data_IF_199059822463
#
_entry.id   IF_199059822463
#
_cell.length_a   1.000
_cell.length_b   1.000
_cell.length_c   1.000
_cell.angle_alpha   90.00
_cell.angle_beta   90.00
_cell.angle_gamma   90.00
#
_symmetry.space_group_name_H-M   'P 1'
#
loop_
_entity.id
_entity.type
_entity.pdbx_description
1 polymer ?
#
# COMPACT_ATOMS: atom_id res chain seq x y z
N UNK A 1 -17.27 22.09 8.55
CA UNK A 1 -17.70 20.97 9.16
C UNK A 1 -17.41 20.73 10.25
N UNK A 2 -18.48 20.14 10.87
CA UNK A 2 -18.54 20.29 12.72
C UNK A 2 -17.10 19.58 13.47
N UNK A 3 -17.33 19.57 14.58
CA UNK A 3 -16.77 18.46 14.97
C UNK A 3 -17.13 17.49 15.12
N UNK A 4 -18.16 17.09 15.71
CA UNK A 4 -19.05 16.01 15.91
C UNK A 4 -18.68 14.81 14.48
N UNK A 5 -18.83 15.82 13.48
CA UNK A 5 -19.12 15.16 12.14
C UNK A 5 -17.82 14.51 11.73
N UNK A 6 -16.59 15.37 11.87
CA UNK A 6 -15.31 14.34 11.89
C UNK A 6 -15.28 13.14 13.23
N UNK A 7 -15.81 13.64 14.18
CA UNK A 7 -15.36 12.66 15.04
C UNK A 7 -16.10 11.28 14.54
N UNK A 8 -17.19 11.20 14.13
CA UNK A 8 -18.04 10.16 13.64
C UNK A 8 -17.06 9.59 12.42
N UNK A 9 -17.12 10.60 11.40
CA UNK A 9 -16.13 9.73 10.37
C UNK A 9 -14.92 9.41 11.00
N UNK A 10 -14.11 10.06 11.15
CA UNK A 10 -13.29 8.66 12.10
C UNK A 10 -13.81 8.00 13.14
N UNK A 11 -14.14 7.82 13.63
CA UNK A 11 -14.79 6.63 14.37
C UNK A 11 -13.88 5.31 13.81
N UNK A 12 -14.13 5.33 12.29
CA UNK A 12 -14.13 3.39 11.49
C UNK A 12 -12.06 3.99 11.70
N UNK A 13 -11.78 4.68 11.02
CA UNK A 13 -10.29 4.70 11.48
C UNK A 13 -10.02 4.21 12.90
N UNK A 14 -10.70 4.78 13.37
CA UNK A 14 -9.95 4.54 15.02
C UNK A 14 -10.15 3.02 15.41
N UNK A 15 -11.64 2.29 15.07
CA UNK A 15 -11.22 1.08 15.44
C UNK A 15 -10.20 0.07 14.53
N UNK A 16 -10.25 0.00 13.23
CA UNK A 16 -9.06 -0.70 12.81
C UNK A 16 -7.79 -0.25 13.35
N UNK A 17 -7.11 0.91 13.42
CA UNK A 17 -6.02 0.57 14.29
C UNK A 17 -6.12 0.79 15.84
N UNK A 18 -6.95 0.83 16.18
CA UNK A 18 -7.40 -0.37 18.14
C UNK A 18 -7.47 -1.75 17.55
N UNK A 19 -7.81 -2.26 16.55
CA UNK A 19 -7.79 -3.94 16.28
C UNK A 19 -6.71 -4.05 16.23
N UNK A 20 -6.04 -3.25 15.02
CA UNK A 20 -4.16 -4.19 14.89
C UNK A 20 -3.24 -3.87 15.99
N UNK A 21 -3.82 -2.15 16.27
CA UNK A 21 -2.71 -2.42 18.31
C UNK A 21 -3.17 -3.79 19.25
N UNK A 22 -4.09 -4.04 19.21
CA UNK A 22 -4.73 -4.92 19.99
C UNK A 22 -3.60 -6.26 19.91
N UNK A 23 -3.74 -6.72 18.21
CA UNK A 23 -3.47 -7.74 17.80
C UNK A 23 -1.80 -7.97 17.79
N UNK A 24 -1.12 -6.81 17.93
CA UNK A 24 -0.02 -6.66 17.51
C UNK A 24 0.41 -6.45 19.33
N UNK A 25 -0.51 -6.24 20.15
CA UNK A 25 -0.34 -6.42 21.72
C UNK A 25 0.19 -7.50 22.35
N UNK A 26 -1.07 -8.62 21.66
CA UNK A 26 -1.23 -9.63 21.69
C UNK A 26 0.16 -10.94 21.05
N UNK A 27 0.30 -9.89 20.07
CA UNK A 27 2.07 -10.59 18.96
C UNK A 27 3.35 -10.19 20.30
N UNK A 28 3.19 -9.51 20.78
CA UNK A 28 4.45 -8.67 21.56
C UNK A 28 4.43 -9.47 22.97
N UNK A 29 3.65 -9.86 23.81
CA UNK A 29 2.97 -10.67 24.62
C UNK A 29 3.16 -12.10 24.68
N UNK A 30 2.76 -12.58 23.55
CA UNK A 30 3.10 -14.36 23.21
C UNK A 30 5.01 -14.68 22.43
N UNK A 31 5.16 -13.48 22.00
CA UNK A 31 6.51 -14.02 21.86
C UNK A 31 7.59 -13.56 22.42
N UNK A 32 7.35 -12.15 23.38
CA UNK A 32 8.65 -11.73 24.65
C UNK A 32 7.70 -11.70 25.76
N UNK A 33 6.64 -11.64 26.03
CA UNK A 33 6.03 -11.86 27.59
C UNK A 33 5.57 -10.24 27.86
N UNK A 34 4.93 -10.72 29.10
CA UNK A 34 3.77 -9.51 28.89
C UNK A 34 4.46 -7.96 29.83
N UNK A 35 5.97 -8.64 30.13
CA UNK A 35 6.34 -7.57 30.87
C UNK A 35 7.36 -6.35 29.68
N UNK A 36 7.48 -6.91 28.67
CA UNK A 36 7.53 -5.81 27.46
C UNK A 36 6.30 -4.97 26.61
N UNK A 37 5.51 -6.40 27.12
CA UNK A 37 4.45 -5.30 26.46
C UNK A 37 4.16 -4.01 27.31
N UNK A 38 4.02 -4.26 28.64
CA UNK A 38 3.74 -3.29 29.99
C UNK A 38 4.83 -1.95 29.74
N UNK A 39 6.22 -2.87 29.11
CA UNK A 39 7.19 -1.53 28.96
C UNK A 39 6.81 -0.59 27.54
N UNK A 40 6.99 -0.95 26.65
CA UNK A 40 6.04 -0.30 25.42
C UNK A 40 4.46 0.68 25.83
N UNK A 41 3.84 0.02 26.41
CA UNK A 41 2.75 0.63 26.46
C UNK A 41 2.70 1.89 27.46
N UNK A 42 4.13 1.87 28.54
CA UNK A 42 4.36 2.55 29.64
C UNK A 42 4.67 3.84 28.86
N UNK A 43 5.94 3.45 27.94
CA UNK A 43 6.58 4.49 26.96
C UNK A 43 5.79 5.27 26.23
N UNK A 44 4.50 4.99 25.74
CA UNK A 44 3.30 5.00 24.49
C UNK A 44 2.68 5.74 25.21
N UNK A 45 1.98 5.79 26.69
CA UNK A 45 1.82 6.35 27.64
C UNK A 45 1.93 8.16 27.91
N UNK A 46 3.57 7.70 28.16
CA UNK A 46 4.66 8.75 28.12
C UNK A 46 4.62 10.04 27.44
N UNK A 47 5.11 8.94 26.37
CA UNK A 47 5.18 9.92 24.88
C UNK A 47 3.84 10.79 24.38
N UNK A 48 2.87 10.09 24.71
CA UNK A 48 1.27 10.82 24.83
C UNK A 48 1.21 11.89 25.36
N UNK A 49 1.67 11.51 26.72
CA UNK A 49 1.26 13.27 28.02
C UNK A 49 2.20 14.02 27.62
N UNK A 50 3.41 13.36 26.63
CA UNK A 50 4.68 14.60 26.59
C UNK A 50 4.56 15.48 25.52
N UNK A 51 3.23 14.84 24.58
CA UNK A 51 3.02 16.38 23.79
C UNK A 51 2.27 17.22 24.27
N UNK A 52 1.45 17.08 25.71
CA UNK A 52 0.69 17.99 26.09
C UNK A 52 1.19 18.77 27.00
N UNK A 53 2.35 17.84 28.12
CA UNK A 53 2.61 18.97 28.19
C UNK A 53 4.52 19.66 28.52
N UNK A 54 4.99 18.58 27.68
CA UNK A 54 6.19 19.05 26.81
C UNK A 54 7.50 18.30 27.68
N UNK A 55 7.10 17.47 28.97
CA UNK A 55 8.05 16.39 29.58
C UNK A 55 8.30 15.31 28.78
N UNK A 56 9.74 15.66 27.67
CA UNK A 56 10.15 14.64 27.16
C UNK A 56 11.19 13.55 27.83
N UNK A 57 12.14 14.69 29.47
CA UNK A 57 12.34 13.53 29.66
C UNK A 57 11.84 12.06 30.77
N UNK A 58 10.39 12.45 30.91
CA UNK A 58 10.23 10.85 31.47
C UNK A 58 10.17 10.15 30.37
N UNK A 59 10.03 10.33 29.34
CA UNK A 59 10.08 9.44 27.97
C UNK A 59 11.38 8.64 28.00
N UNK A 60 11.97 9.80 27.98
CA UNK A 60 13.88 9.68 27.68
C UNK A 60 14.53 8.19 29.12
N UNK A 61 13.97 8.92 29.92
CA UNK A 61 14.11 7.88 31.78
C UNK A 61 13.88 6.47 31.34
N UNK A 62 12.24 6.44 31.02
CA UNK A 62 11.66 5.37 30.64
C UNK A 62 13.10 4.58 29.76
N UNK A 63 12.69 4.61 28.48
CA UNK A 63 13.84 4.19 27.71
C UNK A 63 15.21 3.74 28.26
N UNK A 64 15.80 4.82 29.26
CA UNK A 64 17.05 4.46 29.59
C UNK A 64 16.98 3.09 30.55
N UNK A 65 15.92 2.90 31.56
CA UNK A 65 15.80 1.46 31.96
C UNK A 65 15.62 0.59 31.53
N UNK A 66 15.50 0.28 29.75
CA UNK A 66 15.28 -1.02 29.48
C UNK A 66 16.78 -1.24 29.01
N UNK A 67 16.90 -2.47 29.11
CA UNK A 67 18.29 -3.17 28.55
C UNK A 67 18.11 -2.59 26.70
N UNK A 68 19.64 -2.95 26.03
CA UNK A 68 19.55 -2.19 24.81
C UNK A 68 18.77 -3.09 23.88
N UNK A 69 18.72 -4.70 24.39
CA UNK A 69 17.90 -5.60 23.28
C UNK A 69 16.41 -4.78 23.58
N UNK A 70 16.06 -4.77 24.76
CA UNK A 70 14.43 -4.33 25.35
C UNK A 70 14.56 -3.08 24.38
N UNK A 71 15.05 -2.06 24.23
CA UNK A 71 14.98 -1.01 23.75
C UNK A 71 14.87 -1.13 22.09
N UNK A 72 15.54 -2.11 21.66
CA UNK A 72 15.62 -2.44 20.11
C UNK A 72 14.10 -3.16 19.82
N UNK A 73 13.39 -3.82 20.78
CA UNK A 73 11.97 -4.73 20.75
C UNK A 73 10.97 -3.61 20.55
N UNK A 74 11.49 -2.78 21.63
CA UNK A 74 10.59 -1.76 21.72
C UNK A 74 10.40 -0.47 20.29
N UNK A 75 11.57 -0.52 19.97
CA UNK A 75 11.68 0.50 19.05
C UNK A 75 10.77 -0.15 17.86
N UNK A 76 11.11 -1.20 17.51
CA UNK A 76 10.03 -2.31 16.86
C UNK A 76 9.04 -2.32 16.89
N UNK A 77 8.32 -2.83 18.33
CA UNK A 77 6.73 -2.26 18.09
C UNK A 77 6.45 -0.76 17.45
N UNK A 78 6.65 -0.32 18.19
CA UNK A 78 6.61 1.39 17.68
C UNK A 78 6.74 1.59 16.13
N UNK A 79 7.46 1.03 15.28
CA UNK A 79 8.02 0.86 13.67
C UNK A 79 6.72 0.16 13.01
N UNK A 80 6.26 -1.11 14.07
CA UNK A 80 5.11 -1.66 13.25
C UNK A 80 3.95 -1.48 13.77
N UNK A 81 3.57 -0.66 14.76
CA UNK A 81 2.28 0.10 15.01
C UNK A 81 2.30 1.03 14.12
N UNK A 82 3.32 1.87 13.80
CA UNK A 82 2.82 3.02 13.01
C UNK A 82 2.79 2.19 11.29
N UNK A 83 3.66 1.46 11.11
CA UNK A 83 2.91 0.72 9.65
C UNK A 83 1.56 0.29 9.24
N UNK A 84 1.32 -0.30 10.66
CA UNK A 84 -0.56 -0.83 11.00
C UNK A 84 -0.97 0.32 10.80
N UNK A 85 -1.45 1.56 11.51
CA UNK A 85 -1.68 2.48 11.29
C UNK A 85 -1.99 2.97 10.25
N UNK A 86 -0.51 3.47 9.12
CA UNK A 86 -0.88 3.52 7.70
C UNK A 86 -1.84 2.43 6.98
N UNK A 87 -1.59 1.60 7.59
CA UNK A 87 -2.39 0.24 6.71
C UNK A 87 -3.97 0.66 6.79
N UNK A 88 -4.39 0.81 8.02
CA UNK A 88 -5.79 1.24 8.36
C UNK A 88 -6.09 2.15 8.24
N UNK A 89 -4.97 3.25 7.49
CA UNK A 89 -5.36 4.95 7.39
C UNK A 89 -5.54 4.83 5.71
N UNK A 90 -4.92 3.67 4.84
CA UNK A 90 -5.22 3.46 3.19
C UNK A 90 -6.05 2.74 3.25
N UNK A 91 -6.78 1.77 4.26
CA UNK A 91 -8.26 0.98 4.02
C UNK A 91 -8.96 2.02 4.08
N UNK A 92 -9.33 2.69 5.54
CA UNK A 92 -9.98 3.69 5.58
C UNK A 92 -10.34 4.74 4.20
N UNK A 93 -9.10 5.69 3.54
CA UNK A 93 -9.43 6.02 2.41
C UNK A 93 -10.36 5.55 1.13
N UNK A 94 -9.78 4.29 0.94
CA UNK A 94 -10.62 2.95 0.57
C UNK A 94 -12.28 3.08 0.47
N UNK A 95 -12.05 2.74 1.73
CA UNK A 95 -13.61 2.32 1.98
C UNK A 95 -14.39 3.60 1.82
N UNK A 96 -14.04 5.09 2.67
CA UNK A 96 -14.50 5.91 2.28
C UNK A 96 -14.83 6.44 0.75
N UNK A 97 -14.07 6.33 -0.36
CA UNK A 97 -13.80 6.22 -1.76
C UNK A 97 -15.68 5.25 -2.22
N UNK A 98 -15.21 3.89 -1.55
CA UNK A 98 -16.46 3.14 -1.97
C UNK A 98 -17.85 3.70 -1.37
N UNK A 99 -17.95 4.28 -0.28
CA UNK A 99 -18.80 4.88 0.42
C UNK A 99 -19.35 5.67 -0.80
N UNK A 100 -18.78 6.94 -1.00
CA UNK A 100 -18.83 8.25 -1.50
C UNK A 100 -19.19 7.84 -3.21
N UNK A 101 -18.79 6.28 -3.97
CA UNK A 101 -19.14 5.88 -5.25
C UNK A 101 -20.79 5.31 -5.28
N UNK A 102 -20.98 4.76 -3.95
CA UNK A 102 -22.38 4.04 -4.14
C UNK A 102 -23.51 4.84 -3.70
N UNK A 103 -22.78 5.82 -2.75
CA UNK A 103 -24.11 7.12 -2.60
C UNK A 103 -24.76 8.12 -4.15
N UNK A 104 -24.07 7.63 -5.09
CA UNK A 104 -24.04 8.97 -5.96
C UNK A 104 -23.99 10.18 -5.57
N UNK A 105 -22.89 10.51 -5.29
CA UNK A 105 -22.45 11.66 -4.69
C UNK A 105 -21.93 12.49 -5.59
N UNK A 106 -21.76 13.72 -5.56
CA UNK A 106 -20.98 14.09 -7.00
C UNK A 106 -19.75 13.81 -7.00
N UNK A 107 -18.78 13.81 -7.89
CA UNK A 107 -17.69 12.92 -8.47
C UNK A 107 -16.76 13.63 -6.99
N UNK A 108 -15.85 11.85 -7.30
CA UNK A 108 -14.74 12.61 -5.96
C UNK A 108 -13.70 13.41 -6.41
N UNK A 109 -13.65 14.42 -5.74
CA UNK A 109 -12.37 15.13 -6.08
C UNK A 109 -11.24 15.65 -6.32
N UNK A 110 -10.40 15.83 -7.20
CA UNK A 110 -9.64 15.44 -8.08
C UNK A 110 -9.64 14.01 -8.66
N UNK A 111 -10.67 13.55 -9.30
CA UNK A 111 -10.81 12.34 -10.16
C UNK A 111 -10.92 13.11 -11.10
N UNK A 112 -10.90 11.90 -12.50
CA UNK A 112 -11.33 12.48 -13.87
C UNK A 112 -12.77 12.80 -13.92
N UNK A 113 -13.69 11.91 -12.96
CA UNK A 113 -15.34 12.23 -13.10
C UNK A 113 -14.99 13.80 -12.81
N UNK A 114 -14.47 14.81 -11.70
CA UNK A 114 -14.40 15.82 -10.90
C UNK A 114 -13.56 16.84 -12.54
N UNK A 115 -12.81 16.21 -13.15
CA UNK A 115 -12.45 16.74 -14.11
C UNK A 115 -13.02 17.35 -15.45
N UNK A 116 -14.33 16.02 -15.75
CA UNK A 116 -14.93 16.15 -17.03
C UNK A 116 -16.13 16.93 -16.60
N UNK A 117 -16.57 17.12 -14.91
CA UNK A 117 -17.87 17.93 -14.78
C UNK A 117 -17.07 19.77 -14.85
N UNK A 118 -15.62 19.70 -14.14
CA UNK A 118 -15.60 21.28 -14.68
C UNK A 118 -14.90 21.84 -15.89
N UNK A 119 -15.23 20.89 -17.19
CA UNK A 119 -14.93 20.92 -18.42
C UNK A 119 -16.29 20.66 -19.55
N UNK A 120 -17.14 20.56 -18.92
CA UNK A 120 -18.18 20.47 -19.58
C UNK A 120 -19.01 21.36 -20.56
N UNK A 121 -18.21 22.78 -20.50
CA UNK A 121 -18.57 23.58 -21.53
C UNK A 121 -17.97 23.30 -22.60
N UNK A 122 -16.73 22.86 -22.73
CA UNK A 122 -15.73 22.18 -24.03
C UNK A 122 -16.44 21.29 -24.39
N UNK A 123 -16.17 21.32 -25.93
CA UNK A 123 -16.61 20.51 -26.93
C UNK A 123 -16.17 19.37 -27.07
N UNK A 124 -16.67 17.96 -27.36
CA UNK A 124 -15.81 16.80 -27.53
C UNK A 124 -14.57 16.39 -28.74
N UNK A 125 -14.93 17.45 -29.68
CA UNK A 125 -14.01 17.27 -30.57
C UNK A 125 -12.67 18.17 -29.82
N UNK A 126 -12.64 19.15 -29.15
CA UNK A 126 -11.33 20.34 -28.50
C UNK A 126 -11.52 19.49 -27.28
N UNK A 127 -12.10 18.67 -26.60
CA UNK A 127 -11.22 17.81 -25.42
C UNK A 127 -10.75 16.55 -26.20
N UNK A 128 -11.27 16.02 -26.98
CA UNK A 128 -10.77 14.87 -27.49
C UNK A 128 -9.00 15.17 -28.32
N UNK A 129 -8.96 16.62 -28.90
CA UNK A 129 -7.66 16.60 -29.77
C UNK A 129 -6.61 17.45 -28.32
N UNK A 130 -6.97 18.15 -27.29
CA UNK A 130 -6.55 18.19 -26.20
C UNK A 130 -5.67 16.98 -25.15
N UNK A 131 -6.65 15.52 -25.34
CA UNK A 131 -6.23 14.70 -24.46
C UNK A 131 -5.40 13.55 -25.40
N UNK A 132 -5.36 13.83 -26.76
CA UNK A 132 -4.41 13.38 -27.77
C UNK A 132 -3.04 13.69 -27.67
N UNK A 133 -3.22 14.85 -26.73
CA UNK A 133 -1.72 15.69 -26.57
C UNK A 133 -1.30 15.15 -25.06
N UNK A 134 -2.02 14.68 -24.43
CA UNK A 134 -1.73 14.82 -23.08
C UNK A 134 -0.67 13.26 -22.94
N UNK A 135 -0.03 13.72 -22.22
CA UNK A 135 1.22 12.65 -21.78
C UNK A 135 1.85 12.47 -20.23
N UNK A 136 1.49 11.55 -19.94
CA UNK A 136 2.12 11.07 -18.27
C UNK A 136 3.11 9.95 -17.92
N UNK A 137 4.24 10.36 -17.64
CA UNK A 137 5.33 9.57 -17.85
C UNK A 137 5.42 9.30 -16.14
N UNK A 138 5.31 8.22 -15.52
CA UNK A 138 5.85 7.72 -13.71
C UNK A 138 7.04 7.03 -13.81
N UNK A 139 7.95 7.58 -13.64
CA UNK A 139 9.39 7.41 -13.37
C UNK A 139 9.37 6.78 -11.99
N UNK A 140 9.83 5.47 -11.65
CA UNK A 140 10.45 4.80 -10.57
C UNK A 140 11.42 4.66 -10.35
N UNK A 141 11.60 5.66 -8.90
CA UNK A 141 12.88 5.68 -8.61
C UNK A 141 13.53 5.29 -7.07
N UNK A 142 15.32 4.42 -7.26
CA UNK A 142 15.43 3.63 -5.94
C UNK A 142 15.57 4.45 -4.79
N UNK A 143 15.00 4.13 -3.56
CA UNK A 143 15.31 4.77 -2.47
C UNK A 143 16.42 4.30 -1.29
N UNK A 144 17.39 4.99 -1.12
CA UNK A 144 18.81 4.79 -0.75
C UNK A 144 18.30 3.59 0.84
N UNK A 145 16.93 4.08 1.44
CA UNK A 145 16.73 3.56 2.85
C UNK A 145 15.55 2.97 2.46
N UNK A 146 14.49 2.40 1.54
CA UNK A 146 13.59 1.91 1.73
C UNK A 146 13.87 0.85 0.33
N UNK A 147 14.33 0.09 0.71
CA UNK A 147 14.07 -1.62 0.00
C UNK A 147 13.57 -2.37 0.92
N UNK A 148 11.94 -2.53 1.23
CA UNK A 148 11.20 -2.68 2.19
C UNK A 148 11.35 -4.45 1.21
N UNK A 149 11.38 -5.37 2.16
CA UNK A 149 11.48 -6.72 1.71
C UNK A 149 10.43 -6.90 1.32
N UNK A 150 9.94 -7.86 0.16
CA UNK A 150 9.05 -8.02 -0.63
C UNK A 150 7.87 -9.18 0.54
N UNK A 151 8.58 -9.66 1.33
CA UNK A 151 8.27 -10.04 2.79
C UNK A 151 6.64 -9.03 3.13
N UNK A 152 7.44 -8.39 3.31
CA UNK A 152 6.94 -7.04 4.43
C UNK A 152 5.46 -7.00 3.73
N UNK A 153 6.14 -6.45 2.43
CA UNK A 153 5.19 -5.65 1.35
C UNK A 153 3.86 -6.71 1.25
N UNK A 154 3.97 -7.91 1.47
CA UNK A 154 3.33 -9.10 0.80
C UNK A 154 2.44 -9.02 2.21
N UNK A 155 2.67 -9.01 3.13
CA UNK A 155 2.12 -9.06 4.92
C UNK A 155 1.72 -7.70 4.88
N UNK A 156 1.78 -6.62 4.32
CA UNK A 156 1.14 -5.57 3.89
C UNK A 156 -0.27 -5.47 3.38
N UNK A 157 0.23 -6.05 2.07
CA UNK A 157 -1.05 -6.70 1.13
C UNK A 157 -1.84 -7.01 1.69
N UNK A 158 -1.47 -8.55 2.67
CA UNK A 158 -2.87 -9.29 3.28
C UNK A 158 -3.08 -8.89 4.41
N UNK A 159 -2.63 -8.17 5.35
CA UNK A 159 -3.18 -7.29 6.40
C UNK A 159 -4.27 -6.15 5.73
N UNK A 160 -4.03 -5.67 4.75
CA UNK A 160 -5.46 -4.73 4.06
C UNK A 160 -6.26 -5.42 3.74
N UNK A 161 -6.23 -6.71 2.83
CA UNK A 161 -7.41 -7.56 2.05
C UNK A 161 -8.19 -8.07 3.55
N UNK A 162 -7.26 -8.63 4.63
CA UNK A 162 -7.89 -9.06 5.70
C UNK A 162 -8.84 -7.71 6.35
N UNK A 163 -8.44 -6.38 6.33
CA UNK A 163 -9.54 -5.34 6.99
C UNK A 163 -10.69 -5.37 6.04
N UNK A 164 -10.10 -5.66 4.70
CA UNK A 164 -11.45 -5.15 3.89
C UNK A 164 -12.50 -6.84 4.31
N UNK A 165 -12.13 -8.07 4.32
CA UNK A 165 -12.85 -9.08 4.23
C UNK A 165 -13.38 -8.90 6.00
N UNK A 166 -13.14 -8.00 6.99
CA UNK A 166 -13.35 -7.86 8.32
C UNK A 166 -14.84 -6.94 7.88
N UNK A 167 -14.83 -6.07 7.16
CA UNK A 167 -15.76 -5.07 6.77
C UNK A 167 -16.93 -5.94 5.79
N UNK A 168 -16.77 -6.91 5.48
CA UNK A 168 -17.96 -7.96 4.44
C UNK A 168 -18.15 -9.24 5.70
N UNK A 169 -17.35 -9.56 6.94
CA UNK A 169 -18.10 -10.39 7.55
C UNK A 169 -19.14 -10.41 7.98
N UNK A 170 -20.21 -12.02 8.23
CA UNK A 170 -21.29 -12.36 8.02
C UNK A 170 -21.27 -12.87 9.39
N UNK A 171 -20.30 -13.18 10.59
CA UNK A 171 -20.67 -14.03 11.66
C UNK A 171 -19.58 -12.81 12.72
N UNK A 172 -19.46 -13.39 14.02
CA UNK A 172 -18.47 -13.19 14.83
C UNK A 172 -17.71 -14.28 14.69
N UNK A 173 -17.70 -15.47 14.34
CA UNK A 173 -16.76 -16.58 13.94
C UNK A 173 -16.27 -16.22 12.82
N UNK A 174 -16.63 -15.66 11.98
CA UNK A 174 -16.01 -15.50 10.76
C UNK A 174 -14.34 -14.22 11.05
N UNK A 175 -15.19 -13.39 12.02
CA UNK A 175 -14.09 -12.33 12.16
C UNK A 175 -13.61 -12.73 13.38
N UNK A 176 -13.58 -13.68 14.44
CA UNK A 176 -12.44 -14.22 14.96
C UNK A 176 -11.61 -14.83 13.99
N UNK A 177 -11.98 -15.46 12.60
CA UNK A 177 -11.15 -16.60 11.99
C UNK A 177 -10.06 -15.30 11.28
N UNK A 178 -10.64 -14.25 10.90
CA UNK A 178 -10.18 -13.02 10.38
C UNK A 178 -8.84 -12.57 11.49
N UNK A 179 -9.15 -11.82 12.41
CA UNK A 179 -8.19 -11.88 13.28
C UNK A 179 -7.31 -12.12 13.77
N UNK A 180 -7.73 -13.90 13.57
CA UNK A 180 -6.46 -14.75 14.01
C UNK A 180 -5.42 -14.84 13.12
N UNK A 181 -6.01 -14.42 11.54
CA UNK A 181 -4.88 -14.25 10.19
C UNK A 181 -4.70 -13.16 10.62
N UNK A 182 -5.10 -11.90 11.12
CA UNK A 182 -4.22 -10.86 11.17
C UNK A 182 -3.20 -11.18 12.00
N UNK A 183 -3.69 -11.68 13.53
CA UNK A 183 -2.37 -12.57 14.05
C UNK A 183 -1.41 -12.97 13.51
N UNK A 184 -1.50 -13.83 12.55
CA UNK A 184 -0.39 -14.47 11.67
C UNK A 184 0.45 -13.70 10.66
N UNK A 185 0.06 -12.56 10.47
CA UNK A 185 0.63 -11.92 9.27
C UNK A 185 1.64 -10.72 10.05
N UNK A 186 1.08 -10.20 11.50
CA UNK A 186 1.37 -9.50 12.70
C UNK A 186 2.85 -10.12 12.97
N UNK A 187 2.47 -11.55 13.25
CA UNK A 187 3.80 -12.25 13.87
C UNK A 187 4.78 -12.38 12.96
N UNK A 188 4.41 -12.66 11.79
CA UNK A 188 5.56 -12.33 10.25
C UNK A 188 6.36 -11.25 10.04
N UNK A 189 5.39 -9.88 10.41
CA UNK A 189 6.17 -8.62 10.02
C UNK A 189 6.94 -8.48 11.87
N UNK A 190 6.36 -9.26 12.81
CA UNK A 190 7.42 -8.83 14.09
C UNK A 190 8.63 -9.80 14.22
N UNK A 191 8.77 -10.78 13.52
CA UNK A 191 9.68 -11.70 12.82
C UNK A 191 10.35 -11.45 12.06
N UNK A 192 10.25 -10.66 11.07
CA UNK A 192 10.84 -10.15 10.08
C UNK A 192 11.48 -9.06 9.98
N UNK A 193 13.07 -9.01 10.32
CA UNK A 193 14.25 -7.97 10.23
C UNK A 193 13.98 -7.22 8.92
N UNK A 194 13.18 -5.74 9.31
CA UNK A 194 13.09 -4.67 8.50
C UNK A 194 14.23 -3.81 8.02
N UNK A 195 15.48 -3.70 8.99
CA UNK A 195 16.39 -3.24 9.16
C UNK A 195 17.62 -4.05 8.56
N UNK A 196 17.80 -3.58 7.31
CA UNK A 196 18.72 -4.60 6.53
C UNK A 196 20.21 -3.96 6.98
N UNK A 197 20.84 -5.10 7.65
CA UNK A 197 22.04 -4.92 8.22
C UNK A 197 22.87 -4.69 7.22
N UNK A 198 22.94 -4.47 5.81
CA UNK A 198 23.56 -4.51 4.58
C UNK A 198 22.93 -3.51 3.99
N UNK A 199 23.89 -3.08 2.67
CA UNK A 199 23.59 -2.35 1.88
C UNK A 199 22.87 -3.16 0.55
N UNK A 200 21.29 -2.20 0.28
CA UNK A 200 20.50 -3.28 -0.41
C UNK A 200 21.48 -3.40 -1.72
N UNK A 201 21.53 -4.68 -2.53
CA UNK A 201 22.18 -5.07 -3.63
C UNK A 201 21.16 -4.42 -4.78
N UNK A 202 21.64 -3.83 -5.81
CA UNK A 202 21.05 -3.50 -6.86
C UNK A 202 19.85 -4.37 -7.80
N UNK A 203 20.28 -5.60 -7.47
CA UNK A 203 19.09 -6.69 -7.68
C UNK A 203 18.14 -6.40 -7.00
N UNK A 204 18.17 -6.33 -5.84
CA UNK A 204 17.33 -6.17 -4.81
C UNK A 204 16.32 -5.09 -4.89
N UNK A 205 16.85 -3.96 -5.22
CA UNK A 205 15.71 -2.57 -5.52
C UNK A 205 15.19 -3.02 -6.79
N UNK A 206 16.00 -3.20 -7.98
CA UNK A 206 15.06 -3.70 -9.41
C UNK A 206 13.56 -4.46 -9.31
N UNK A 207 14.06 -5.36 -8.14
CA UNK A 207 13.19 -6.47 -7.82
C UNK A 207 12.01 -5.88 -7.05
N UNK A 208 12.40 -4.75 -6.49
CA UNK A 208 11.45 -3.95 -5.84
C UNK A 208 10.66 -3.06 -6.07
N UNK A 209 11.25 -2.16 -7.40
CA UNK A 209 10.54 -1.37 -8.34
C UNK A 209 9.53 -2.01 -9.00
N UNK A 210 9.74 -3.41 -10.03
CA UNK A 210 9.31 -4.54 -10.14
C UNK A 210 8.29 -4.93 -9.62
N UNK A 211 8.19 -5.23 -8.47
CA UNK A 211 6.77 -5.90 -7.54
C UNK A 211 5.66 -4.76 -7.63
N UNK A 212 5.69 -3.34 -7.88
CA UNK A 212 4.91 -2.32 -8.28
C UNK A 212 3.84 -2.88 -9.24
N UNK A 213 4.74 -3.59 -10.16
CA UNK A 213 4.28 -4.05 -11.50
C UNK A 213 3.55 -4.76 -11.87
N UNK A 214 4.25 -6.32 -10.69
CA UNK A 214 3.14 -6.99 -10.53
C UNK A 214 2.23 -6.77 -9.61
N UNK A 215 1.87 -5.87 -8.96
CA UNK A 215 0.78 -6.38 -8.00
C UNK A 215 -0.10 -4.96 -7.79
N UNK A 216 0.15 -3.41 -8.23
CA UNK A 216 -0.61 -2.24 -8.41
C UNK A 216 -0.46 -1.65 -9.70
N UNK A 217 0.42 -1.24 -10.36
CA UNK A 217 0.80 0.09 -11.43
C UNK A 217 -0.47 -0.85 -12.71
N UNK A 218 -0.06 -1.66 -13.58
CA UNK A 218 -0.85 -2.07 -14.46
C UNK A 218 -2.24 -1.77 -14.07
N UNK A 219 -3.28 -2.02 -12.89
CA UNK A 219 -4.43 -2.61 -12.51
C UNK A 219 -4.86 -1.36 -12.43
N UNK A 220 -4.28 -0.25 -11.81
CA UNK A 220 -4.27 1.02 -11.49
C UNK A 220 -4.51 1.68 -13.08
N UNK A 221 -3.62 1.58 -13.78
CA UNK A 221 -3.56 2.43 -14.97
C UNK A 221 -4.75 2.01 -15.55
N UNK A 222 -5.25 0.71 -16.04
CA UNK A 222 -6.12 0.12 -17.10
C UNK A 222 -7.35 0.73 -16.55
N UNK A 223 -7.55 0.78 -14.99
CA UNK A 223 -9.16 1.52 -14.44
C UNK A 223 -9.09 2.88 -15.06
N UNK A 224 -7.72 3.80 -14.67
CA UNK A 224 -8.05 5.02 -15.14
C UNK A 224 -8.15 5.56 -16.71
N UNK A 225 -7.62 4.27 -17.18
CA UNK A 225 -7.90 4.38 -18.75
C UNK A 225 -8.79 3.67 -19.49
N UNK A 226 -10.10 3.28 -18.45
CA UNK A 226 -11.52 2.39 -18.71
C UNK A 226 -12.29 3.93 -18.32
N UNK A 227 -11.88 4.82 -17.13
CA UNK A 227 -12.69 6.17 -16.85
C UNK A 227 -12.42 6.91 -17.74
N UNK A 228 -11.48 7.47 -18.30
CA UNK A 228 -10.96 7.78 -19.64
C UNK A 228 -11.59 7.84 -20.83
N UNK A 229 -11.55 6.46 -21.24
CA UNK A 229 -12.13 5.88 -22.49
C UNK A 229 -14.20 5.86 -22.50
N UNK A 230 -14.41 5.90 -21.10
CA UNK A 230 -15.88 5.90 -20.93
C UNK A 230 -16.45 7.23 -22.01
N UNK A 231 -15.68 8.21 -21.55
CA UNK A 231 -16.00 9.50 -22.09
C UNK A 231 -15.44 10.17 -23.45
N UNK A 232 -14.16 9.28 -23.37
CA UNK A 232 -13.53 9.99 -24.58
C UNK A 232 -13.38 8.09 -25.54
N UNK A 233 -14.37 7.67 -26.14
CA UNK A 233 -14.07 6.39 -26.75
C UNK A 233 -12.63 6.50 -27.89
N UNK A 234 -11.75 5.61 -28.14
CA UNK A 234 -10.84 5.18 -29.42
C UNK A 234 -9.40 6.40 -28.73
N UNK A 235 -9.43 6.74 -27.46
CA UNK A 235 -8.37 7.59 -27.32
C UNK A 235 -7.25 6.67 -26.70
N UNK A 236 -6.05 7.40 -27.33
CA UNK A 236 -4.57 6.52 -26.94
C UNK A 236 -4.18 6.49 -25.55
N UNK A 237 -3.80 5.81 -24.83
CA UNK A 237 -2.84 5.60 -23.24
C UNK A 237 -1.99 6.88 -23.52
N UNK A 238 -2.85 8.00 -22.39
CA UNK A 238 -1.50 8.70 -22.20
C UNK A 238 -0.50 8.58 -21.09
N UNK A 239 -1.36 7.33 -20.53
CA UNK A 239 -0.09 6.75 -19.47
C UNK A 239 1.15 5.91 -19.62
N UNK A 240 2.49 6.27 -19.55
CA UNK A 240 3.61 5.39 -19.56
C UNK A 240 4.82 5.57 -18.51
N UNK A 241 5.22 4.22 -17.84
CA UNK A 241 6.24 4.23 -16.98
C UNK A 241 7.48 4.17 -17.23
N UNK A 242 8.61 4.32 -16.52
CA UNK A 242 9.58 4.75 -16.76
C UNK A 242 10.71 4.14 -15.30
N UNK A 243 11.69 3.84 -15.34
CA UNK A 243 12.53 3.69 -13.90
C UNK A 243 14.10 3.73 -14.30
N UNK A 244 14.28 4.38 -13.06
CA UNK A 244 15.81 4.78 -13.13
C UNK A 244 16.29 3.75 -12.06
N UNK A 245 15.92 2.62 -11.69
CA UNK A 245 16.50 1.64 -11.12
C UNK A 245 17.18 0.62 -11.69
N UNK A 246 18.33 0.68 -11.63
CA UNK A 246 19.44 -0.47 -12.23
C UNK A 246 20.38 0.24 -13.16
N UNK A 247 19.65 1.87 -13.77
CA UNK A 247 20.00 2.32 -14.93
C UNK A 247 20.64 3.79 -14.59
N UNK A 248 20.75 4.37 -13.07
CA UNK A 248 20.82 5.21 -12.61
C UNK A 248 22.47 5.15 -11.81
N UNK A 249 23.40 5.94 -12.82
CA UNK A 249 24.98 5.40 -11.99
C UNK A 249 25.27 6.71 -11.30
N UNK A 250 24.52 7.79 -11.27
CA UNK A 250 24.65 8.85 -9.96
C UNK A 250 25.35 8.45 -8.90
N UNK A 251 26.21 8.43 -8.29
CA UNK A 251 27.03 8.29 -6.92
C UNK A 251 26.70 6.99 -6.60
N UNK A 252 26.32 5.48 -7.47
CA UNK A 252 26.26 4.71 -7.66
C UNK A 252 27.42 3.66 -8.49
N UNK A 253 28.58 3.05 -7.87
CA UNK A 253 29.13 2.65 -8.68
C UNK A 253 29.07 0.94 -8.57
N UNK A 254 27.81 0.65 -8.20
CA UNK A 254 27.34 -0.75 -8.45
C UNK A 254 26.22 -0.87 -10.07
N UNK A 255 25.43 0.18 -10.09
CA UNK A 255 25.24 0.46 -11.55
C UNK A 255 26.23 0.75 -12.90
N UNK A 256 25.79 0.05 -13.67
CA UNK A 256 26.65 0.22 -14.87
C UNK A 256 25.76 -1.17 -15.81
N UNK A 257 26.77 -1.35 -17.15
CA UNK A 257 25.63 -2.09 -18.31
C UNK A 257 25.27 -3.47 -17.74
N UNK A 258 25.94 -4.31 -16.75
CA UNK A 258 25.26 -5.30 -16.24
C UNK A 258 23.91 -5.19 -15.13
N UNK A 259 23.84 -4.25 -14.09
CA UNK A 259 22.56 -3.87 -13.73
C UNK A 259 21.32 -3.54 -15.05
N UNK A 260 21.55 -2.74 -15.80
CA UNK A 260 20.70 -1.97 -16.98
C UNK A 260 20.25 -3.30 -17.99
N UNK A 261 21.42 -4.29 -17.95
CA UNK A 261 20.83 -5.37 -18.27
C UNK A 261 19.76 -6.42 -17.71
N UNK A 262 20.00 -6.62 -16.08
CA UNK A 262 19.32 -6.84 -15.21
C UNK A 262 17.76 -6.49 -15.18
N UNK A 263 18.36 -5.37 -15.52
CA UNK A 263 16.82 -4.34 -14.89
C UNK A 263 16.32 -4.68 -16.47
N UNK A 264 15.90 -4.53 -17.75
CA UNK A 264 15.88 -5.38 -19.04
C UNK A 264 15.39 -6.36 -19.48
N UNK A 265 16.30 -7.66 -18.87
CA UNK A 265 14.92 -9.14 -18.76
C UNK A 265 14.70 -9.40 -18.04
N UNK A 266 14.46 -8.64 -16.33
CA UNK A 266 13.63 -8.85 -15.66
C UNK A 266 12.23 -8.52 -15.97
N UNK A 267 12.43 -6.81 -16.32
CA UNK A 267 11.24 -5.94 -16.89
C UNK A 267 10.51 -6.99 -17.80
N UNK A 268 11.22 -7.69 -18.69
CA UNK A 268 10.40 -8.35 -20.22
C UNK A 268 10.15 -9.29 -19.47
N UNK A 269 10.78 -10.29 -19.02
CA UNK A 269 10.40 -11.30 -18.40
C UNK A 269 8.51 -11.45 -17.26
N UNK A 270 8.84 -10.53 -16.70
CA UNK A 270 7.73 -9.86 -15.75
C UNK A 270 6.56 -9.48 -16.76
N UNK A 271 6.88 -8.88 -18.01
CA UNK A 271 5.68 -8.44 -18.65
C UNK A 271 5.16 -9.65 -19.63
N UNK A 272 5.97 -10.04 -19.91
CA UNK A 272 5.49 -11.62 -20.97
C UNK A 272 4.68 -12.64 -19.76
N UNK A 273 5.01 -13.22 -18.66
CA UNK A 273 4.73 -13.65 -17.47
C UNK A 273 3.32 -13.28 -17.39
N UNK A 274 3.15 -11.77 -17.40
CA UNK A 274 1.63 -10.76 -17.00
C UNK A 274 0.71 -11.66 -18.12
N UNK A 275 1.30 -11.02 -19.40
CA UNK A 275 0.51 -11.35 -20.57
C UNK A 275 0.26 -12.94 -21.20
N UNK A 276 1.02 -14.05 -20.87
CA UNK A 276 0.45 -15.04 -20.59
C UNK A 276 0.17 -15.61 -19.94
N UNK A 277 -0.12 -15.15 -18.48
CA UNK A 277 -1.16 -15.31 -18.07
C UNK A 277 -2.45 -15.08 -18.25
N UNK A 278 -2.99 -13.45 -18.41
CA UNK A 278 -3.81 -13.03 -18.99
C UNK A 278 -4.54 -13.55 -20.25
N UNK A 279 -3.75 -14.07 -21.29
CA UNK A 279 -4.19 -15.06 -22.69
C UNK A 279 -4.71 -16.18 -22.12
N UNK A 280 -3.89 -16.65 -21.22
CA UNK A 280 -4.73 -18.40 -20.58
C UNK A 280 -5.64 -17.97 -19.95
N UNK A 281 -6.26 -16.99 -18.96
CA UNK A 281 -7.49 -16.56 -18.57
C UNK A 281 -8.45 -16.45 -19.69
N UNK A 282 -8.15 -15.72 -20.70
CA UNK A 282 -9.03 -15.65 -21.82
C UNK A 282 -9.40 -16.58 -22.43
N UNK A 283 -8.62 -17.52 -22.66
CA UNK A 283 -8.49 -18.74 -23.79
C UNK A 283 -9.70 -19.36 -22.88
N UNK A 284 -9.54 -19.51 -21.48
CA UNK A 284 -10.63 -20.47 -20.88
C UNK A 284 -11.57 -19.40 -20.71
N UNK A 285 -11.95 -18.37 -20.50
CA UNK A 285 -13.08 -17.29 -20.69
C UNK A 285 -14.03 -17.75 -21.84
N UNK A 286 -13.08 -17.45 -23.44
CA UNK A 286 -14.10 -17.02 -24.59
C UNK A 286 -13.60 -18.63 -25.60
N UNK A 287 -14.07 -19.47 -24.21
CA UNK A 287 -14.86 -20.98 -24.70
C UNK A 287 -15.45 -21.17 -25.75
N UNK A 288 -15.95 -19.96 -26.46
CA UNK A 288 -17.48 -19.84 -27.37
C UNK A 288 -17.63 -21.08 -28.60
N UNK A 289 -18.78 -21.84 -28.20
CA UNK A 289 -18.38 -23.03 -29.20
C UNK A 289 -18.56 -22.47 -30.86
N UNK A 290 -18.08 -22.66 -31.58
CA UNK A 290 -18.03 -21.84 -33.00
C UNK A 290 -19.42 -22.54 -33.74
N UNK A 291 -19.96 -23.05 -33.51
CA UNK A 291 -21.74 -23.39 -33.89
C UNK A 291 -22.61 -22.78 -33.33
N UNK A 292 -22.33 -22.04 -32.44
CA UNK A 292 -23.62 -21.14 -31.77
C UNK A 292 -23.17 -19.43 -31.53
N UNK A 293 -22.32 -19.09 -32.62
CA UNK A 293 -21.86 -17.70 -32.58
C UNK A 293 -22.19 -17.84 -34.06
N UNK A 294 -23.22 -17.48 -34.64
CA UNK A 294 -23.43 -16.95 -36.44
C UNK A 294 -22.36 -15.60 -36.33
#
# INVERSE_FOLDING_TARGET
MNADVRVEADAPIRRDVRLLGAVLGKVIAEQEGDELLEAEERIRLRARDARGTGDVDSVRDSVRMLSPDEQAKVLRAFGLYFQLANIAEQHHRLRRRRQYAAEDQAAPRESLADAFERLADIGDDELRAGVSRLSLELVLTGHPTEATRRTILLAHLRVAELLTALDDAASRAEEEQIENELGEQITILWQTDEVRHGRPRLTDEIRHGLWFFEHSLPAAAERLLAELRARLPDTPSPLSFGTWIGGDMDGNPAAGADSIREALDRARTLALDSYRAEVRELAVGLAMHRSLVE
#
